data_IF_726529231103
#
_entry.id   IF_726529231103
#
_cell.length_a   1.000
_cell.length_b   1.000
_cell.length_c   1.000
_cell.angle_alpha   90.00
_cell.angle_beta   90.00
_cell.angle_gamma   90.00
#
_symmetry.space_group_name_H-M   'P 1'
#
loop_
_entity.id
_entity.type
_entity.pdbx_description
1 polymer ?
#
# COMPACT_ATOMS: atom_id res chain seq x y z
N UNK A 1 36.09 10.31 -19.15
CA UNK A 1 35.38 10.70 -17.93
C UNK A 1 35.70 11.47 -17.52
N UNK A 2 36.43 12.60 -17.91
CA UNK A 2 36.50 13.75 -17.36
C UNK A 2 36.03 15.04 -17.39
N UNK A 3 35.32 14.97 -18.90
CA UNK A 3 34.49 16.22 -19.32
C UNK A 3 33.10 15.74 -18.40
N UNK A 4 32.28 14.64 -18.36
CA UNK A 4 31.24 14.62 -18.01
C UNK A 4 31.46 14.90 -16.74
N UNK A 5 32.36 14.29 -15.70
CA UNK A 5 32.54 14.86 -14.04
C UNK A 5 32.69 16.46 -14.23
N UNK A 6 33.20 17.08 -14.96
CA UNK A 6 33.25 18.74 -15.24
C UNK A 6 32.09 19.01 -15.53
N UNK A 7 31.32 18.83 -15.92
CA UNK A 7 29.74 19.37 -16.75
C UNK A 7 29.09 18.85 -15.49
N UNK A 8 28.71 17.58 -14.99
CA UNK A 8 28.42 17.28 -13.36
C UNK A 8 28.54 18.43 -12.13
N UNK A 9 29.95 18.95 -12.11
CA UNK A 9 30.16 19.89 -11.32
C UNK A 9 29.85 21.41 -11.35
N UNK A 10 29.60 21.66 -12.63
CA UNK A 10 29.35 23.05 -13.24
C UNK A 10 27.39 23.08 -12.89
N UNK A 11 26.81 21.92 -13.80
CA UNK A 11 25.02 21.55 -13.13
C UNK A 11 24.98 21.75 -12.03
N UNK A 12 25.88 21.14 -11.04
CA UNK A 12 25.62 21.22 -9.29
C UNK A 12 25.78 22.64 -8.77
N UNK A 13 26.70 23.38 -9.01
CA UNK A 13 26.69 24.98 -9.11
C UNK A 13 25.44 25.41 -9.18
N UNK A 14 24.95 25.53 -10.39
CA UNK A 14 23.59 25.85 -11.05
C UNK A 14 22.59 25.48 -10.12
N UNK A 15 22.15 24.16 -9.93
CA UNK A 15 21.29 23.67 -9.16
C UNK A 15 21.81 24.27 -7.47
N UNK A 16 22.28 23.92 -7.46
CA UNK A 16 22.60 24.76 -5.78
C UNK A 16 22.25 26.55 -5.72
N UNK A 17 22.25 27.10 -6.82
CA UNK A 17 22.03 28.82 -6.58
C UNK A 17 20.38 28.57 -6.91
N UNK A 18 20.33 27.74 -8.13
CA UNK A 18 18.57 27.94 -8.35
C UNK A 18 17.92 27.16 -6.61
N UNK A 19 17.92 26.38 -6.34
CA UNK A 19 17.95 25.69 -5.06
C UNK A 19 17.52 26.94 -4.06
N UNK A 20 18.53 27.45 -3.87
CA UNK A 20 18.69 28.55 -2.51
C UNK A 20 17.72 29.74 -2.96
N UNK A 21 18.06 30.14 -4.40
CA UNK A 21 17.03 31.32 -4.90
C UNK A 21 15.40 31.06 -5.13
N UNK A 22 15.00 29.62 -5.38
CA UNK A 22 13.78 29.28 -5.46
C UNK A 22 12.99 28.81 -4.31
N UNK A 23 13.74 27.92 -3.47
CA UNK A 23 13.26 26.81 -2.89
C UNK A 23 13.68 27.56 -1.33
N UNK A 24 15.14 28.20 -0.86
CA UNK A 24 15.67 28.88 -0.16
C UNK A 24 15.30 27.58 1.10
N UNK A 25 15.24 28.36 2.62
CA UNK A 25 15.23 27.50 3.55
C UNK A 25 13.73 27.09 3.57
N UNK A 26 13.55 25.77 3.30
CA UNK A 26 11.97 25.38 3.39
C UNK A 26 11.42 25.34 4.70
N UNK A 27 12.51 24.90 5.82
CA UNK A 27 11.96 24.89 7.23
C UNK A 27 11.33 26.47 7.84
N UNK A 28 11.98 27.61 7.56
CA UNK A 28 11.53 29.09 7.88
C UNK A 28 9.85 28.99 7.11
N UNK A 29 10.05 28.45 5.76
CA UNK A 29 8.65 29.08 4.62
C UNK A 29 8.00 28.30 5.58
N UNK A 30 8.01 27.15 5.91
CA UNK A 30 6.61 26.40 6.83
C UNK A 30 6.65 27.11 8.47
N UNK A 31 7.07 27.27 8.94
CA UNK A 31 7.37 27.88 10.28
C UNK A 31 6.36 29.29 9.77
N UNK A 32 6.59 30.17 9.28
CA UNK A 32 6.27 31.45 8.83
C UNK A 32 4.58 31.02 8.40
N UNK A 33 4.42 30.22 7.20
CA UNK A 33 3.37 29.88 6.42
C UNK A 33 2.43 29.53 8.00
N UNK A 34 2.89 28.51 8.89
CA UNK A 34 2.01 28.29 10.33
C UNK A 34 1.81 29.27 10.88
N UNK A 35 2.34 30.01 11.24
CA UNK A 35 1.92 31.19 11.92
C UNK A 35 1.04 32.41 11.45
N UNK A 36 1.28 32.65 10.10
CA UNK A 36 0.35 33.59 9.62
C UNK A 36 -1.19 32.77 9.80
N UNK A 37 -1.18 31.73 9.17
CA UNK A 37 -2.49 30.68 9.13
C UNK A 37 -3.01 30.86 11.00
N UNK A 38 -2.48 30.98 12.09
CA UNK A 38 -2.69 30.73 13.19
C UNK A 38 -3.06 31.69 13.59
N UNK A 39 -2.71 33.06 12.90
CA UNK A 39 -2.90 34.36 13.34
C UNK A 39 -4.08 34.51 12.75
N UNK A 40 -4.25 34.17 11.53
CA UNK A 40 -5.51 34.26 11.15
C UNK A 40 -7.00 33.19 11.50
N UNK A 41 -6.60 32.44 11.90
CA UNK A 41 -8.04 31.52 13.09
C UNK A 41 -7.70 32.40 13.80
N UNK A 42 -6.72 32.77 15.10
CA UNK A 42 -7.26 33.54 16.27
C UNK A 42 -7.73 35.17 16.03
N UNK A 43 -7.56 35.47 14.62
CA UNK A 43 -8.54 37.06 14.34
C UNK A 43 -9.74 36.72 13.78
N UNK A 44 -10.07 35.35 12.72
CA UNK A 44 -11.33 34.87 12.77
C UNK A 44 -12.29 34.51 14.24
N UNK A 45 -11.68 33.95 15.32
CA UNK A 45 -12.37 33.60 16.56
C UNK A 45 -12.85 35.25 17.34
N UNK A 46 -12.54 36.36 16.74
CA UNK A 46 -12.94 37.11 17.15
C UNK A 46 -13.61 38.36 16.60
N UNK A 47 -13.71 38.70 15.18
CA UNK A 47 -14.44 39.34 14.66
C UNK A 47 -15.25 38.42 12.71
N UNK A 48 -15.09 37.25 13.21
CA UNK A 48 -15.32 36.07 11.81
C UNK A 48 -14.36 36.72 10.73
N UNK A 49 -14.80 36.09 10.11
CA UNK A 49 -13.65 35.66 8.67
C UNK A 49 -14.47 36.64 7.54
N UNK A 50 -13.90 37.17 6.79
CA UNK A 50 -14.67 37.91 5.56
C UNK A 50 -14.22 36.86 4.36
N UNK A 51 -14.72 36.95 3.24
CA UNK A 51 -14.72 36.33 2.19
C UNK A 51 -12.74 36.20 1.90
N UNK A 52 -12.01 37.46 1.56
CA UNK A 52 -11.12 37.33 1.37
C UNK A 52 -10.11 36.63 2.53
N UNK A 53 -10.54 36.93 3.77
CA UNK A 53 -9.89 36.29 4.65
C UNK A 53 -9.66 34.39 4.44
N UNK A 54 -11.11 33.95 4.03
CA UNK A 54 -11.62 32.33 3.43
C UNK A 54 -10.14 31.81 2.55
N UNK A 55 -10.27 32.72 1.33
CA UNK A 55 -10.18 32.41 0.05
C UNK A 55 -7.90 32.48 0.50
N UNK A 56 -7.86 33.55 1.38
CA UNK A 56 -5.89 33.73 1.54
C UNK A 56 -5.73 32.86 2.65
N UNK A 57 -6.71 32.15 3.22
CA UNK A 57 -6.71 31.19 4.60
C UNK A 57 -6.23 29.89 3.67
N UNK A 58 -7.27 29.58 2.66
CA UNK A 58 -7.12 28.54 1.75
C UNK A 58 -5.99 28.51 1.03
N UNK A 59 -5.24 29.40 0.15
CA UNK A 59 -4.41 29.77 -0.54
C UNK A 59 -3.30 29.07 0.36
N UNK A 60 -3.03 29.52 1.68
CA UNK A 60 -1.90 29.34 2.60
C UNK A 60 -1.58 28.14 2.93
N UNK A 61 -2.74 27.19 3.34
CA UNK A 61 -3.01 26.00 3.44
C UNK A 61 -2.17 25.34 1.97
N UNK A 62 -3.13 25.40 0.81
CA UNK A 62 -1.99 24.68 -0.07
C UNK A 62 -1.28 24.68 -0.23
N UNK A 63 -0.28 26.38 -0.09
CA UNK A 63 1.20 26.41 -0.11
C UNK A 63 1.90 25.48 1.26
N UNK A 64 1.52 25.53 2.13
CA UNK A 64 1.92 24.93 3.23
C UNK A 64 2.27 23.78 2.95
N UNK A 65 0.86 22.75 2.13
CA UNK A 65 0.92 21.21 2.12
C UNK A 65 2.17 21.00 1.00
N UNK A 66 2.01 21.89 -0.03
CA UNK A 66 2.81 21.74 -0.80
C UNK A 66 4.39 21.31 -0.54
N UNK A 67 4.83 22.44 0.53
CA UNK A 67 6.06 22.40 1.10
C UNK A 67 6.43 21.51 1.67
N UNK A 68 5.39 21.48 2.66
CA UNK A 68 5.52 19.74 3.49
C UNK A 68 5.82 19.07 2.58
N UNK A 69 4.86 18.28 1.63
CA UNK A 69 5.13 17.42 0.75
C UNK A 69 6.46 17.30 0.05
N UNK A 70 7.15 18.36 -0.32
CA UNK A 70 8.65 18.75 -0.82
C UNK A 70 9.52 18.34 0.18
N UNK A 71 9.57 18.98 1.62
CA UNK A 71 10.31 18.15 2.54
C UNK A 71 10.23 17.15 2.70
N UNK A 72 8.62 15.88 2.88
CA UNK A 72 9.40 15.22 3.22
C UNK A 72 9.72 14.26 1.91
N UNK A 73 9.72 14.32 0.38
CA UNK A 73 10.62 13.76 -0.40
C UNK A 73 11.72 14.14 -0.75
N UNK A 74 11.77 15.12 -0.06
CA UNK A 74 13.84 15.46 -0.19
C UNK A 74 14.08 14.63 1.08
N UNK A 75 13.80 14.41 2.53
CA UNK A 75 13.79 13.83 3.65
C UNK A 75 13.97 12.42 3.19
N UNK A 76 12.79 11.89 2.60
CA UNK A 76 12.86 10.39 1.90
C UNK A 76 14.06 10.32 1.18
N UNK A 77 14.45 11.07 -0.01
CA UNK A 77 15.43 10.88 -0.87
C UNK A 77 17.17 11.06 -0.30
N UNK A 78 17.20 12.11 1.02
CA UNK A 78 18.27 12.10 1.78
C UNK A 78 18.23 10.57 2.28
N UNK A 79 17.46 10.08 3.21
CA UNK A 79 17.46 8.53 3.57
C UNK A 79 17.85 7.99 3.30
N UNK A 80 17.60 7.47 1.64
CA UNK A 80 17.66 6.33 1.06
C UNK A 80 18.99 6.84 0.21
N UNK A 81 19.83 8.17 0.11
CA UNK A 81 21.15 8.66 -0.19
C UNK A 81 22.51 7.85 1.36
N UNK A 82 21.96 8.10 1.93
CA UNK A 82 22.49 7.59 3.25
C UNK A 82 22.58 6.51 3.51
N UNK A 83 21.66 5.83 3.59
CA UNK A 83 21.19 4.15 3.93
C UNK A 83 22.03 3.53 2.79
N UNK A 84 22.14 3.82 0.94
CA UNK A 84 22.93 3.16 0.51
C UNK A 84 24.29 3.16 0.31
N UNK A 85 24.83 5.02 1.06
CA UNK A 85 26.20 5.17 1.30
C UNK A 85 26.71 4.28 2.38
N UNK A 86 25.92 4.11 3.65
CA UNK A 86 25.99 3.88 5.01
C UNK A 86 25.72 2.51 5.50
N UNK A 87 24.41 1.96 5.16
CA UNK A 87 23.67 0.75 5.40
C UNK A 87 24.67 -0.44 5.06
N UNK A 88 25.32 -0.46 4.29
CA UNK A 88 25.78 -1.91 3.92
C UNK A 88 27.45 -1.81 4.50
N UNK A 89 27.70 -1.14 4.69
CA UNK A 89 29.53 -1.21 5.61
C UNK A 89 29.20 -0.73 7.11
N UNK A 90 30.25 -1.45 7.75
CA UNK A 90 30.37 -1.32 9.31
C UNK A 90 30.26 -0.23 9.52
N UNK A 91 29.26 0.89 9.62
CA UNK A 91 29.09 2.20 10.15
C UNK A 91 28.54 2.40 11.56
N UNK A 92 28.39 3.19 11.69
CA UNK A 92 27.74 3.48 13.65
C UNK A 92 26.30 3.83 12.66
N UNK A 93 26.07 4.02 11.29
CA UNK A 93 24.50 4.24 10.86
C UNK A 93 23.98 3.00 11.44
N UNK A 94 24.78 1.83 10.25
CA UNK A 94 24.12 0.63 9.90
C UNK A 94 23.75 0.24 11.45
N UNK A 95 24.68 0.46 12.39
CA UNK A 95 24.33 -0.12 13.92
C UNK A 95 23.11 0.35 14.79
N UNK A 96 23.09 2.22 14.44
CA UNK A 96 22.42 2.77 14.95
C UNK A 96 20.62 1.73 14.41
N UNK A 97 20.83 1.85 13.02
CA UNK A 97 19.35 1.15 12.39
C UNK A 97 19.43 -0.21 12.83
N UNK A 98 20.10 -0.95 12.77
CA UNK A 98 19.76 -2.66 13.49
C UNK A 98 19.50 -2.27 14.63
N UNK A 99 19.62 -1.80 15.59
CA UNK A 99 19.61 -1.30 17.10
C UNK A 99 18.11 -1.01 17.01
N UNK A 100 17.71 0.11 16.33
CA UNK A 100 16.29 0.45 16.06
C UNK A 100 15.58 -0.20 15.70
N UNK A 101 15.59 -1.28 15.19
CA UNK A 101 14.75 -2.50 14.07
C UNK A 101 14.84 -3.44 14.75
N UNK A 102 15.74 -3.99 15.96
CA UNK A 102 15.63 -4.77 16.92
C UNK A 102 15.24 -4.21 18.15
N UNK A 103 14.99 -2.99 18.34
CA UNK A 103 14.19 -2.60 19.39
C UNK A 103 12.40 -2.40 18.86
N UNK A 104 12.26 -2.31 17.84
CA UNK A 104 11.06 -2.25 16.91
C UNK A 104 10.40 -2.97 17.24
N UNK A 105 10.99 -4.26 16.30
CA UNK A 105 10.47 -6.11 16.26
C UNK A 105 10.46 -6.95 17.32
N UNK A 106 11.14 -6.33 18.47
CA UNK A 106 10.94 -7.16 19.66
C UNK A 106 9.35 -6.89 19.88
N UNK A 107 8.83 -8.17 20.24
CA UNK A 107 7.39 -8.12 20.85
C UNK A 107 7.63 -8.63 23.34
N UNK A 108 7.86 -7.62 23.02
CA UNK A 108 8.57 -7.46 24.97
C UNK A 108 7.26 -8.11 25.69
N UNK A 109 5.97 -7.33 25.06
CA UNK A 109 4.96 -7.93 25.90
C UNK A 109 3.64 -8.11 24.80
N UNK A 110 2.75 -8.75 25.04
CA UNK A 110 1.26 -9.58 24.21
C UNK A 110 0.05 -9.54 25.25
N UNK A 111 -1.04 -8.94 24.30
CA UNK A 111 -2.06 -8.63 24.99
C UNK A 111 -2.90 -10.26 24.32
N UNK A 112 -3.29 -10.65 25.32
CA UNK A 112 -4.20 -12.24 25.53
C UNK A 112 -5.73 -11.32 26.21
N UNK A 113 -6.58 -11.29 25.69
CA UNK A 113 -7.74 -10.67 25.86
C UNK A 113 -7.61 -9.39 27.31
N UNK A 114 -8.13 -9.34 27.95
CA UNK A 114 -7.89 -8.53 29.17
C UNK A 114 -6.63 -8.71 30.16
N UNK A 115 -5.79 -9.54 29.53
CA UNK A 115 -4.30 -9.51 30.09
C UNK A 115 -2.80 -9.49 29.36
N UNK A 116 -1.86 -8.96 30.04
CA UNK A 116 -0.80 -8.87 29.64
C UNK A 116 0.30 -9.86 29.72
N UNK A 117 0.76 -10.88 29.00
CA UNK A 117 1.79 -11.35 28.47
C UNK A 117 3.26 -11.07 28.48
N UNK A 118 4.02 -11.14 29.28
CA UNK A 118 5.04 -10.42 29.10
C UNK A 118 6.77 -11.45 29.71
N UNK A 119 6.53 -12.51 29.98
CA UNK A 119 7.32 -13.88 29.70
C UNK A 119 7.83 -13.99 28.65
N UNK A 120 9.12 -14.03 27.71
CA UNK A 120 8.73 -14.98 26.25
C UNK A 120 8.53 -16.34 26.13
N UNK A 121 8.37 -17.12 26.96
CA UNK A 121 7.62 -18.78 26.78
C UNK A 121 6.63 -18.38 26.63
N UNK A 122 5.47 -17.67 27.37
CA UNK A 122 3.90 -17.24 27.42
C UNK A 122 3.65 -16.53 26.42
N UNK A 123 4.78 -15.90 25.69
CA UNK A 123 4.40 -15.23 24.71
C UNK A 123 4.60 -16.10 22.99
N UNK A 124 5.38 -16.58 23.46
CA UNK A 124 5.41 -17.63 22.04
C UNK A 124 4.49 -18.83 21.89
N UNK A 125 4.30 -19.52 23.44
CA UNK A 125 3.05 -20.23 23.28
C UNK A 125 1.77 -19.87 23.11
N UNK A 126 1.51 -18.61 23.45
CA UNK A 126 0.51 -17.89 23.23
C UNK A 126 0.42 -17.66 21.38
N UNK A 127 1.58 -17.31 20.83
CA UNK A 127 1.64 -16.77 19.29
C UNK A 127 1.53 -18.04 18.27
N UNK A 128 1.94 -18.93 18.96
CA UNK A 128 1.84 -20.86 18.47
C UNK A 128 0.20 -21.07 18.18
N UNK A 129 -0.11 -21.32 19.80
CA UNK A 129 -2.24 -21.30 19.95
C UNK A 129 -2.54 -20.48 19.28
N UNK A 130 -2.79 -19.62 18.58
CA UNK A 130 -3.28 -18.32 17.94
C UNK A 130 -3.08 -18.61 16.60
N UNK A 131 -2.07 -19.31 16.06
CA UNK A 131 -1.98 -19.08 14.40
C UNK A 131 -2.10 -20.84 14.16
N UNK A 132 -2.32 -21.77 15.32
CA UNK A 132 -2.70 -23.29 14.83
C UNK A 132 -3.90 -23.13 14.77
N UNK A 133 -5.31 -22.75 15.41
CA UNK A 133 -6.54 -22.38 15.76
C UNK A 133 -6.94 -21.75 14.79
N UNK A 134 -6.16 -20.13 14.25
CA UNK A 134 -6.25 -19.73 13.06
C UNK A 134 -6.12 -20.43 11.91
N UNK A 135 -5.30 -20.93 11.55
CA UNK A 135 -4.92 -22.21 10.57
C UNK A 135 -5.48 -23.49 10.68
N UNK A 136 -6.53 -23.68 11.27
CA UNK A 136 -7.05 -25.47 11.47
C UNK A 136 -8.09 -25.09 10.59
N UNK A 137 -8.11 -26.69 10.13
CA UNK A 137 -9.45 -26.30 9.58
C UNK A 137 -10.76 -27.01 9.69
N UNK A 138 -11.82 -25.91 10.30
CA UNK A 138 -12.92 -26.23 10.51
C UNK A 138 -13.64 -27.11 9.45
N UNK A 139 -14.53 -27.91 9.91
CA UNK A 139 -15.40 -29.00 9.17
C UNK A 139 -16.73 -27.70 9.32
N UNK A 140 -16.85 -27.08 8.11
CA UNK A 140 -18.05 -26.15 8.13
C UNK A 140 -18.40 -26.96 6.72
N UNK A 141 -19.50 -27.30 6.37
CA UNK A 141 -20.71 -27.66 5.28
C UNK A 141 -20.45 -26.23 4.46
N UNK A 142 -19.59 -26.32 3.58
CA UNK A 142 -19.79 -24.76 2.89
C UNK A 142 -20.90 -24.69 1.74
N UNK A 143 -21.46 -23.38 1.78
CA UNK A 143 -22.83 -23.44 0.84
C UNK A 143 -21.35 -23.67 -0.82
N UNK A 144 -22.45 -24.79 -1.73
CA UNK A 144 -22.03 -25.14 -3.02
C UNK A 144 -22.83 -23.52 -3.62
N UNK A 145 -21.86 -23.41 -4.53
CA UNK A 145 -22.08 -22.56 -5.60
C UNK A 145 -22.80 -22.75 -7.14
N UNK A 146 -23.49 -23.95 -7.55
CA UNK A 146 -23.87 -24.76 -7.86
C UNK A 146 -24.44 -24.44 -8.83
N UNK A 147 -25.69 -23.33 -8.39
CA UNK A 147 -26.69 -22.93 -9.04
C UNK A 147 -26.64 -21.55 -9.58
N UNK A 148 -24.51 -20.54 -9.60
CA UNK A 148 -24.13 -19.24 -9.90
C UNK A 148 -24.17 -19.64 -11.81
N UNK A 149 -24.81 -19.00 -12.46
CA UNK A 149 -23.93 -19.07 -13.52
C UNK A 149 -22.86 -17.90 -13.52
N UNK A 150 -21.69 -18.44 -13.76
CA UNK A 150 -20.53 -17.66 -13.59
C UNK A 150 -20.24 -17.22 -15.49
N UNK A 151 -19.81 -15.85 -15.33
CA UNK A 151 -19.18 -15.10 -16.45
C UNK A 151 -17.62 -16.24 -17.02
N UNK A 152 -17.70 -16.80 -18.34
CA UNK A 152 -16.55 -17.83 -18.22
C UNK A 152 -15.74 -17.08 -19.64
N UNK A 153 -14.75 -16.85 -19.33
CA UNK A 153 -13.57 -16.50 -20.22
C UNK A 153 -14.15 -17.12 -21.51
N UNK A 154 -14.09 -16.74 -22.79
CA UNK A 154 -14.18 -16.95 -24.23
C UNK A 154 -12.74 -18.40 -24.39
N UNK A 155 -12.91 -19.37 -25.29
CA UNK A 155 -11.82 -20.59 -25.56
C UNK A 155 -10.50 -19.49 -25.78
N UNK A 156 -10.69 -18.58 -26.44
CA UNK A 156 -9.80 -18.03 -27.32
C UNK A 156 -8.78 -17.28 -26.20
N UNK A 157 -9.68 -16.51 -25.24
CA UNK A 157 -9.27 -15.75 -23.82
C UNK A 157 -8.43 -16.79 -22.90
N UNK A 158 -8.72 -17.97 -22.94
CA UNK A 158 -8.13 -19.17 -22.06
C UNK A 158 -6.70 -19.62 -22.39
N UNK A 159 -7.28 -20.06 -23.74
CA UNK A 159 -5.76 -19.89 -24.76
C UNK A 159 -4.78 -19.10 -24.46
N UNK A 160 -5.38 -17.91 -24.90
CA UNK A 160 -3.88 -16.74 -24.55
C UNK A 160 -3.64 -16.64 -23.38
N UNK A 161 -4.06 -17.03 -22.25
CA UNK A 161 -3.72 -16.55 -20.78
C UNK A 161 -2.53 -18.03 -20.59
N UNK A 162 -2.73 -19.11 -21.40
CA UNK A 162 -2.00 -20.59 -20.92
C UNK A 162 -1.38 -20.54 -22.31
N UNK A 163 -0.91 -19.72 -22.98
CA UNK A 163 0.10 -19.35 -23.75
C UNK A 163 1.60 -18.99 -22.88
N UNK A 164 2.30 -20.08 -23.51
CA UNK A 164 4.16 -19.93 -23.09
C UNK A 164 4.55 -18.25 -22.64
N UNK A 165 5.05 -18.49 -21.75
CA UNK A 165 5.97 -16.94 -21.47
C UNK A 165 6.98 -16.53 -22.36
N UNK A 166 6.66 -15.36 -22.45
CA UNK A 166 7.57 -14.40 -23.43
C UNK A 166 8.41 -13.50 -22.72
N UNK A 167 10.34 -13.77 -22.90
CA UNK A 167 11.08 -12.75 -22.57
C UNK A 167 10.15 -11.67 -22.35
N UNK A 168 9.71 -11.30 -23.59
CA UNK A 168 9.71 -9.18 -23.50
C UNK A 168 8.55 -9.40 -22.38
N UNK A 169 7.71 -10.07 -21.88
CA UNK A 169 6.47 -9.91 -20.81
C UNK A 169 7.18 -9.95 -19.86
N UNK A 170 8.37 -10.61 -19.38
CA UNK A 170 9.11 -10.68 -18.18
C UNK A 170 9.74 -9.26 -17.93
N UNK A 171 10.62 -8.80 -19.00
CA UNK A 171 11.06 -7.74 -18.97
C UNK A 171 10.17 -6.74 -18.88
N UNK A 172 9.35 -6.73 -19.49
CA UNK A 172 8.20 -5.20 -19.34
C UNK A 172 8.00 -5.40 -17.90
N UNK A 173 7.43 -6.36 -17.51
CA UNK A 173 7.05 -6.34 -15.77
C UNK A 173 8.07 -6.10 -14.76
N UNK A 174 9.20 -5.92 -14.87
CA UNK A 174 10.69 -5.80 -14.55
C UNK A 174 10.94 -4.40 -14.55
N UNK A 175 10.63 -3.53 -15.91
CA UNK A 175 10.97 -2.66 -15.71
C UNK A 175 10.08 -1.46 -15.37
N UNK A 176 8.54 -2.07 -15.18
CA UNK A 176 7.25 -1.23 -14.50
C UNK A 176 7.16 -1.68 -12.76
N UNK A 177 8.53 -2.22 -12.45
CA UNK A 177 8.40 -2.62 -11.24
C UNK A 177 9.50 -1.42 -9.85
N UNK A 178 8.26 -1.05 -9.35
CA UNK A 178 8.82 0.06 -8.57
C UNK A 178 10.19 -0.30 -7.97
N UNK A 179 11.22 -0.02 -8.01
CA UNK A 179 12.63 -0.19 -7.45
C UNK A 179 12.18 -0.14 -6.08
N UNK A 180 11.32 0.54 -5.40
CA UNK A 180 11.10 1.28 -3.44
C UNK A 180 10.41 -0.46 -2.87
N UNK A 181 9.87 -0.79 -3.95
CA UNK A 181 9.37 -2.39 -3.39
C UNK A 181 10.29 -3.05 -2.11
N UNK A 182 9.52 -3.33 -0.92
CA UNK A 182 10.45 -4.33 0.31
C UNK A 182 10.77 -5.02 -0.21
N UNK A 183 11.71 -5.94 0.15
CA UNK A 183 12.64 -7.37 0.17
C UNK A 183 11.78 -8.24 0.63
N UNK A 184 11.92 -9.48 -0.53
CA UNK A 184 11.38 -10.62 0.09
C UNK A 184 12.46 -11.09 1.71
N UNK A 185 11.92 -12.25 2.16
CA UNK A 185 13.09 -12.99 3.10
C UNK A 185 14.33 -14.15 2.62
N UNK A 186 14.48 -13.44 1.51
CA UNK A 186 15.35 -13.62 0.78
C UNK A 186 16.49 -12.34 0.40
N UNK A 187 16.25 -11.63 1.09
CA UNK A 187 16.74 -10.48 0.62
C UNK A 187 17.15 -9.25 -0.27
N UNK A 188 16.46 -10.22 -1.45
CA UNK A 188 16.22 -9.43 -2.85
C UNK A 188 15.00 -8.39 -2.92
N UNK A 189 14.91 -7.41 -3.28
CA UNK A 189 13.98 -6.49 -3.95
C UNK A 189 14.24 -6.41 -5.28
N UNK A 190 13.20 -5.92 -6.02
CA UNK A 190 13.36 -5.67 -7.77
C UNK A 190 14.29 -4.27 -7.65
N UNK A 191 15.16 -3.86 -6.23
CA UNK A 191 16.59 -3.23 -6.53
C UNK A 191 16.79 -2.65 -4.76
N UNK A 192 18.04 -3.11 -4.60
CA UNK A 192 18.28 -2.90 -3.08
C UNK A 192 16.83 -2.23 -1.85
N UNK A 193 17.38 -2.95 -0.44
CA UNK A 193 17.05 -2.86 0.65
C UNK A 193 15.54 -2.69 0.82
N UNK A 194 15.30 -3.25 2.52
CA UNK A 194 14.36 -2.99 3.35
C UNK A 194 13.59 -1.45 3.82
N UNK A 195 12.36 -1.93 4.22
CA UNK A 195 11.50 -1.08 5.17
C UNK A 195 10.41 -2.21 5.96
N UNK A 196 9.88 -2.14 7.32
CA UNK A 196 9.25 -3.02 7.61
C UNK A 196 8.57 -1.79 8.83
N UNK A 197 7.36 -2.56 8.96
CA UNK A 197 6.28 -1.45 9.55
C UNK A 197 6.00 -2.05 10.86
N UNK A 198 5.67 -1.19 11.91
CA UNK A 198 5.77 -1.81 13.47
C UNK A 198 4.20 -1.92 14.00
N UNK A 199 3.93 -3.35 14.05
CA UNK A 199 2.26 -3.45 14.23
C UNK A 199 2.50 -4.06 16.77
N UNK A 200 1.20 -3.53 16.99
CA UNK A 200 1.43 -3.91 18.49
C UNK A 200 0.01 -4.83 19.21
N UNK A 201 -0.27 -4.69 18.13
CA UNK A 201 -1.36 -6.34 18.54
C UNK A 201 -1.06 -7.68 17.47
N UNK A 202 -1.50 -8.63 17.84
CA UNK A 202 -1.24 -10.10 16.77
C UNK A 202 -1.98 -9.86 15.67
N UNK A 203 -3.56 -9.41 16.27
CA UNK A 203 -4.41 -8.37 14.79
C UNK A 203 -3.98 -7.86 13.89
N UNK A 204 -2.80 -7.36 14.01
CA UNK A 204 -1.93 -6.18 13.02
C UNK A 204 -0.74 -7.15 12.20
N UNK A 205 -0.54 -8.42 12.74
CA UNK A 205 0.13 -9.11 12.07
C UNK A 205 -0.81 -9.21 11.05
N UNK A 206 -0.80 -8.42 9.13
CA UNK A 206 -0.99 -9.06 8.34
C UNK A 206 0.36 -9.91 8.08
N UNK A 207 -0.17 -11.25 7.86
CA UNK A 207 1.38 -12.13 7.07
C UNK A 207 1.36 -11.48 5.37
N UNK A 208 2.30 -10.37 5.17
CA UNK A 208 2.79 -9.89 4.19
C UNK A 208 3.85 -11.32 4.24
N UNK A 209 3.15 -12.17 2.79
CA UNK A 209 4.25 -13.30 2.21
C UNK A 209 5.03 -12.48 2.01
N UNK A 210 6.14 -12.80 2.58
CA UNK A 210 7.88 -12.28 1.58
C UNK A 210 7.94 -13.63 1.10
N UNK A 211 7.30 -13.67 0.15
CA UNK A 211 7.63 -14.21 -1.19
C UNK A 211 9.39 -13.90 -2.08
N UNK A 212 9.65 -14.64 -2.31
CA UNK A 212 11.20 -14.65 -3.12
C UNK A 212 10.50 -13.45 -4.16
N UNK A 213 11.78 -12.65 -4.41
CA UNK A 213 11.54 -11.93 -5.17
C UNK A 213 11.32 -12.47 -6.88
N UNK A 214 11.94 -13.52 -6.93
CA UNK A 214 11.23 -14.47 -8.14
C UNK A 214 9.58 -15.04 -7.88
N UNK A 215 8.97 -14.93 -6.71
CA UNK A 215 7.67 -15.54 -6.90
C UNK A 215 6.75 -14.41 -6.80
N UNK A 216 7.02 -12.83 -6.50
CA UNK A 216 6.62 -11.58 -6.93
C UNK A 216 6.46 -11.46 -8.59
N UNK A 217 7.88 -11.74 -9.42
CA UNK A 217 7.92 -11.73 -10.49
C UNK A 217 6.91 -12.36 -11.27
N UNK A 218 7.21 -13.43 -10.51
CA UNK A 218 5.69 -14.79 -11.61
C UNK A 218 4.23 -14.45 -11.12
N UNK A 219 3.65 -14.02 -9.76
CA UNK A 219 2.69 -13.33 -9.20
C UNK A 219 2.35 -12.10 -10.20
N UNK A 220 3.25 -11.04 -10.35
CA UNK A 220 3.09 -10.06 -10.92
C UNK A 220 2.81 -10.39 -12.80
N UNK A 221 3.73 -11.35 -13.15
CA UNK A 221 3.14 -11.97 -15.06
C UNK A 221 2.01 -12.13 -15.05
N UNK A 222 1.77 -13.05 -13.93
CA UNK A 222 0.22 -13.51 -13.88
C UNK A 222 -0.84 -12.73 -13.87
N UNK A 223 -0.88 -12.03 -12.75
CA UNK A 223 -1.59 -10.86 -12.89
C UNK A 223 -2.30 -9.77 -13.88
N UNK A 224 -0.70 -9.46 -14.72
CA UNK A 224 -0.72 -8.94 -15.90
C UNK A 224 -2.01 -9.61 -17.18
N UNK A 225 -1.66 -11.09 -17.46
CA UNK A 225 -2.15 -12.05 -17.97
C UNK A 225 -3.71 -11.92 -17.84
N UNK A 226 -4.08 -12.07 -16.16
CA UNK A 226 -5.05 -12.30 -15.89
C UNK A 226 -5.81 -11.09 -15.89
N UNK A 227 -4.99 -9.66 -15.97
CA UNK A 227 -6.18 -8.72 -16.34
C UNK A 227 -6.38 -8.30 -17.62
N UNK A 228 -5.75 -9.15 -18.57
CA UNK A 228 -6.32 -9.12 -20.02
C UNK A 228 -8.26 -9.37 -20.43
N UNK A 229 -8.12 -9.91 -19.36
CA UNK A 229 -9.91 -10.81 -19.22
C UNK A 229 -10.54 -10.12 -17.41
N UNK A 230 -9.99 -9.87 -16.87
CA UNK A 230 -10.69 -9.76 -16.19
C UNK A 230 -11.57 -8.28 -15.85
N UNK A 231 -11.47 -7.47 -16.92
CA UNK A 231 -12.98 -6.87 -17.34
C UNK A 231 -14.43 -7.45 -17.90
N UNK A 232 -13.83 -8.97 -18.72
CA UNK A 232 -15.06 -9.63 -19.10
C UNK A 232 -15.48 -10.35 -18.25
N UNK A 233 -14.48 -11.11 -17.21
CA UNK A 233 -15.65 -11.54 -16.20
C UNK A 233 -16.04 -11.31 -14.76
N UNK A 234 -15.66 -9.91 -14.88
CA UNK A 234 -15.79 -8.84 -13.49
C UNK A 234 -17.24 -8.34 -13.53
N UNK A 235 -18.26 -8.46 -12.92
CA UNK A 235 -19.17 -7.35 -13.01
C UNK A 235 -18.88 -6.19 -13.20
N UNK A 236 -19.65 -4.69 -13.72
CA UNK A 236 -19.18 -3.58 -13.94
C UNK A 236 -19.27 -2.79 -12.54
N UNK A 237 -19.97 -3.42 -11.52
CA UNK A 237 -20.37 -2.54 -10.46
C UNK A 237 -19.09 -3.08 -9.34
N UNK A 238 -17.83 -3.64 -9.72
CA UNK A 238 -17.06 -3.88 -8.98
C UNK A 238 -15.63 -2.63 -9.34
N UNK A 239 -15.67 -1.84 -8.58
CA UNK A 239 -15.32 -0.54 -8.59
C UNK A 239 -13.52 -0.57 -8.14
N UNK A 240 -13.06 -1.51 -7.22
CA UNK A 240 -11.81 -1.60 -6.76
C UNK A 240 -10.94 -2.94 -7.43
N UNK A 241 -9.55 -2.96 -7.57
CA UNK A 241 -8.61 -3.43 -7.83
C UNK A 241 -8.89 -3.86 -9.52
N UNK A 242 -9.44 -3.32 -10.04
CA UNK A 242 -9.90 -3.48 -11.45
C UNK A 242 -8.67 -2.56 -12.25
N UNK A 243 -8.27 -2.55 -13.39
CA UNK A 243 -7.35 -1.84 -14.39
C UNK A 243 -8.38 -0.46 -14.85
N UNK A 244 -8.25 0.49 -14.85
CA UNK A 244 -9.13 1.08 -15.53
C UNK A 244 -10.75 2.00 -14.91
N UNK A 245 -10.80 0.99 -13.30
CA UNK A 245 -11.87 1.63 -12.36
C UNK A 245 -11.71 2.00 -11.29
N UNK A 246 -12.43 3.20 -10.76
CA UNK A 246 -11.85 4.24 -10.10
C UNK A 246 -12.72 3.56 -8.59
N UNK A 247 -12.63 3.45 -7.13
CA UNK A 247 -13.17 3.51 -5.91
C UNK A 247 -14.00 4.52 -5.72
N UNK A 248 -13.63 5.75 -6.49
CA UNK A 248 -14.55 6.71 -6.16
C UNK A 248 -15.91 6.62 -6.92
N UNK A 249 -15.96 5.58 -8.03
CA UNK A 249 -16.95 5.99 -8.83
C UNK A 249 -18.21 4.85 -8.17
N UNK A 250 -17.73 3.65 -7.44
CA UNK A 250 -19.03 2.86 -6.34
C UNK A 250 -19.29 3.71 -5.30
N UNK A 251 -18.71 5.02 -4.69
CA UNK A 251 -19.16 5.77 -3.80
C UNK A 251 -20.21 6.48 -3.91
N UNK A 252 -19.91 6.78 -5.76
CA UNK A 252 -21.31 7.81 -6.51
C UNK A 252 -22.48 6.50 -6.65
N UNK A 253 -22.06 5.89 -7.19
CA UNK A 253 -23.44 5.12 -7.61
C UNK A 253 -23.96 4.69 -6.61
N UNK A 254 -23.21 4.26 -5.13
CA UNK A 254 -24.45 3.99 -3.98
C UNK A 254 -24.93 5.22 -3.89
N UNK A 255 -24.39 6.69 -3.64
CA UNK A 255 -24.93 7.91 -3.80
C UNK A 255 -26.09 8.62 -4.35
N UNK A 256 -26.25 7.50 -5.70
CA UNK A 256 -26.97 8.11 -6.55
C UNK A 256 -28.32 7.30 -6.07
N UNK A 257 -27.86 6.01 -5.82
CA UNK A 257 -28.86 4.99 -5.32
C UNK A 257 -29.73 5.35 -3.73
N UNK A 258 -29.04 5.89 -3.13
CA UNK A 258 -29.34 6.57 -1.75
C UNK A 258 -30.61 7.76 -2.39
N UNK A 259 -30.05 8.80 -3.37
CA UNK A 259 -30.56 9.98 -3.64
C UNK A 259 -31.67 9.73 -4.41
N UNK A 260 -31.83 8.41 -5.47
CA UNK A 260 -33.17 8.29 -6.15
C UNK A 260 -34.00 7.81 -5.30
N UNK A 261 -34.26 6.76 -4.59
CA UNK A 261 -35.09 6.24 -3.49
C UNK A 261 -35.80 7.16 -2.75
N UNK A 262 -34.46 8.42 -2.11
CA UNK A 262 -34.96 9.68 -1.44
C UNK A 262 -36.30 10.63 -2.17
N UNK A 263 -36.04 10.67 -3.39
CA UNK A 263 -37.11 11.08 -4.11
C UNK A 263 -38.23 10.51 -4.35
N UNK A 264 -38.14 8.93 -4.39
CA UNK A 264 -38.63 8.01 -4.44
C UNK A 264 -39.88 7.63 -3.62
N UNK A 265 -39.29 8.40 -1.99
CA UNK A 265 -40.60 7.84 -0.76
C UNK A 265 -40.46 6.51 -0.71
N UNK A 266 -39.18 5.85 -0.93
CA UNK A 266 -39.15 4.69 -0.88
C UNK A 266 -38.54 4.20 0.26
N UNK A 267 -38.96 3.19 1.28
CA UNK A 267 -37.87 2.21 2.66
C UNK A 267 -37.45 1.56 1.99
N UNK A 268 -35.90 1.27 2.33
CA UNK A 268 -34.71 1.32 1.88
C UNK A 268 -34.07 0.51 3.50
N UNK A 269 -34.14 -0.58 3.21
CA UNK A 269 -32.41 -1.16 4.09
C UNK A 269 -30.78 -1.14 3.30
N UNK A 270 -30.09 -0.39 3.64
CA UNK A 270 -28.37 -0.77 2.93
C UNK A 270 -27.94 -2.13 3.96
N UNK A 271 -27.39 -3.00 3.39
CA UNK A 271 -26.92 -4.05 4.17
C UNK A 271 -25.13 -4.12 3.43
N UNK A 272 -24.34 -3.40 5.01
CA UNK A 272 -23.10 -3.54 4.65
C UNK A 272 -22.19 -4.79 5.14
N UNK A 273 -21.79 -5.36 4.24
CA UNK A 273 -21.09 -6.96 4.50
C UNK A 273 -19.52 -6.49 4.63
N UNK A 274 -18.99 -6.84 5.88
CA UNK A 274 -17.27 -6.77 5.98
C UNK A 274 -16.62 -7.73 6.13
N UNK A 275 -15.28 -8.12 5.31
CA UNK A 275 -15.02 -9.51 5.78
C UNK A 275 -13.84 -9.31 6.80
N UNK A 276 -13.68 -9.65 7.75
CA UNK A 276 -12.38 -9.52 9.01
C UNK A 276 -11.32 -10.29 8.30
N UNK A 277 -10.43 -9.67 7.76
CA UNK A 277 -9.36 -10.35 6.92
C UNK A 277 -9.82 -11.41 6.03
N UNK A 278 -9.68 -11.01 4.84
CA UNK A 278 -10.25 -11.59 4.14
C UNK A 278 -9.19 -12.46 2.98
N UNK A 279 -7.72 -12.25 3.71
CA UNK A 279 -6.78 -13.45 2.68
C UNK A 279 -6.41 -14.28 3.79
N UNK A 280 -6.48 -13.81 4.96
CA UNK A 280 -5.89 -15.28 6.20
C UNK A 280 -7.14 -15.74 6.53
N UNK A 281 -8.55 -16.09 6.28
CA UNK A 281 -9.93 -16.50 6.88
C UNK A 281 -9.85 -17.80 5.57
N UNK A 282 -9.81 -18.78 5.98
CA UNK A 282 -9.37 -19.92 4.78
C UNK A 282 -10.66 -19.95 4.28
N UNK A 283 -11.00 -19.22 2.96
CA UNK A 283 -11.77 -20.02 1.96
C UNK A 283 -10.65 -20.46 0.80
N UNK A 284 -9.70 -21.63 1.09
CA UNK A 284 -9.31 -22.05 -0.13
C UNK A 284 -9.21 -23.32 0.05
N UNK A 285 -10.00 -23.93 -0.40
CA UNK A 285 -10.41 -25.23 -1.00
C UNK A 285 -9.69 -25.80 -2.24
N UNK A 286 -8.89 -26.70 -2.26
CA UNK A 286 -7.96 -27.49 -3.11
C UNK A 286 -8.99 -28.40 -3.74
N UNK A 287 -10.21 -27.83 -3.87
CA UNK A 287 -10.86 -29.17 -4.98
C UNK A 287 -10.27 -29.85 -6.38
N UNK A 288 -10.05 -31.44 -6.22
CA UNK A 288 -9.39 -32.14 -7.08
C UNK A 288 -10.50 -32.27 -8.09
N UNK A 289 -10.18 -31.31 -9.06
CA UNK A 289 -11.08 -31.85 -9.98
C UNK A 289 -11.05 -32.97 -10.52
N UNK A 290 -11.60 -34.26 -10.23
CA UNK A 290 -11.73 -35.25 -10.86
C UNK A 290 -12.68 -35.21 -12.23
N UNK A 291 -12.82 -35.26 -13.27
CA UNK A 291 -13.19 -35.14 -14.77
C UNK A 291 -13.89 -36.68 -14.92
N UNK A 292 -14.99 -36.47 -14.76
CA UNK A 292 -15.82 -37.98 -15.44
C UNK A 292 -16.65 -37.94 -16.78
N UNK A 293 -15.34 -38.19 -17.43
CA UNK A 293 -15.80 -38.29 -18.67
C UNK A 293 -17.07 -39.41 -18.97
N UNK A 294 -18.11 -38.61 -19.47
CA UNK A 294 -18.80 -39.56 -20.06
C UNK A 294 -18.94 -40.15 -21.46
N UNK A 295 -19.03 -41.01 -21.92
CA UNK A 295 -18.72 -41.33 -23.10
C UNK A 295 -19.11 -41.28 -24.20
#
# INVERSE_FOLDING_TARGET
GFVLKEKLKRLKGDLRSWNKDVYGNIDTKIDDLTKEIESLELGGEREGLSEYDLLDRKDKFNLLWLLLKSKDSMEFQKSRSRWLREGDANTGFFHVCVKSRKRSNSIVTLRKGRFWLTRPEEIRSEVVSYFRNHFEEVEWKRPRLDDIDFIQPSHMEVVNIEESFRVTEVSEVIELADVNKSPGPDGFNFSKSFGVLSPHQLGDFRPISLLGSLCKLLSKVLAKRLGKVMDSIISKNQSAFIKGRNLADGVVTVNEVVDLAKRAKKERLIFKVDFEKAYDSKVGGVGEWVSYGTS
#
